data_IF_864693882251
#
_entry.id   IF_864693882251
#
_cell.length_a   1.000
_cell.length_b   1.000
_cell.length_c   1.000
_cell.angle_alpha   90.00
_cell.angle_beta   90.00
_cell.angle_gamma   90.00
#
_symmetry.space_group_name_H-M   'P 1'
#
loop_
_entity.id
_entity.type
_entity.pdbx_description
1 polymer ?
#
# COMPACT_ATOMS: atom_id res chain seq x y z
N UNK A 1 2.87 0.48 -15.20
CA UNK A 1 1.37 0.25 -15.96
C UNK A 1 0.51 -0.23 -14.79
N UNK A 2 -0.38 1.36 -14.75
CA UNK A 2 -1.45 0.69 -13.88
C UNK A 2 -2.88 0.87 -14.65
N UNK A 3 -3.53 -0.64 -15.50
CA UNK A 3 -4.64 0.13 -15.96
C UNK A 3 -6.00 -0.44 -14.94
N UNK A 4 -6.72 0.72 -14.72
CA UNK A 4 -7.72 0.81 -13.33
C UNK A 4 -8.79 1.73 -13.92
N UNK A 5 -10.21 1.43 -13.93
CA UNK A 5 -11.60 1.82 -13.60
C UNK A 5 -13.14 1.62 -13.64
N UNK A 6 -14.15 1.98 -13.33
CA UNK A 6 -15.26 1.52 -13.01
C UNK A 6 -15.45 0.44 -14.34
N UNK A 7 -14.90 -0.83 -14.80
CA UNK A 7 -15.48 -1.74 -15.83
C UNK A 7 -15.03 -2.85 -14.63
N UNK A 8 -16.27 -2.98 -15.63
CA UNK A 8 -16.58 -4.77 -15.42
C UNK A 8 -15.56 -5.89 -15.98
N UNK A 9 -15.24 -7.05 -15.79
CA UNK A 9 -13.99 -7.82 -16.19
C UNK A 9 -13.41 -7.91 -17.12
N UNK A 10 -15.06 -8.13 -18.16
CA UNK A 10 -14.64 -8.40 -19.85
C UNK A 10 -14.46 -7.45 -20.34
N UNK A 11 -14.60 -6.21 -19.66
CA UNK A 11 -15.06 -4.74 -20.54
C UNK A 11 -13.36 -4.20 -20.34
N UNK A 12 -12.54 -4.90 -19.49
CA UNK A 12 -10.99 -4.08 -19.75
C UNK A 12 -10.37 -3.88 -20.66
N UNK A 13 -10.22 -5.41 -21.37
CA UNK A 13 -10.03 -5.70 -22.38
C UNK A 13 -10.25 -4.61 -23.86
N UNK A 14 -11.60 -4.55 -23.87
CA UNK A 14 -12.16 -3.85 -24.51
C UNK A 14 -11.47 -2.18 -24.60
N UNK A 15 -11.88 -1.74 -23.59
CA UNK A 15 -11.29 -0.47 -22.95
C UNK A 15 -9.70 0.09 -23.31
N UNK A 16 -8.73 -0.67 -22.80
CA UNK A 16 -7.56 -0.53 -22.96
C UNK A 16 -7.47 -1.55 -24.36
N UNK A 17 -7.06 -1.54 -24.88
CA UNK A 17 -7.06 -2.02 -26.61
C UNK A 17 -5.73 -2.46 -26.33
N UNK A 18 -4.61 -1.84 -25.72
CA UNK A 18 -3.41 -2.23 -25.65
C UNK A 18 -2.96 -3.59 -25.21
N UNK A 19 -3.90 -4.18 -24.15
CA UNK A 19 -4.32 -5.61 -23.64
C UNK A 19 -4.39 -6.36 -24.73
N UNK A 20 -4.42 -6.32 -25.50
CA UNK A 20 -5.06 -7.17 -26.17
C UNK A 20 -3.83 -7.05 -27.80
N UNK A 21 -2.80 -6.14 -27.19
CA UNK A 21 -1.70 -6.62 -28.63
C UNK A 21 -0.77 -7.48 -28.07
N UNK A 22 -0.96 -8.66 -29.04
CA UNK A 22 0.24 -9.54 -28.61
C UNK A 22 1.44 -9.11 -28.55
N UNK A 23 2.06 -7.66 -28.82
CA UNK A 23 3.62 -7.88 -27.89
C UNK A 23 3.35 -7.18 -26.61
N UNK A 24 2.13 -6.94 -26.01
CA UNK A 24 1.86 -7.10 -24.73
C UNK A 24 2.23 -8.00 -23.64
N UNK A 25 3.26 -8.08 -23.77
CA UNK A 25 3.96 -9.50 -22.71
C UNK A 25 4.49 -9.17 -21.41
N UNK A 26 4.03 -9.63 -20.16
CA UNK A 26 4.37 -9.40 -18.86
C UNK A 26 4.91 -10.98 -18.20
N UNK A 27 5.64 -10.45 -17.34
CA UNK A 27 6.04 -11.87 -15.77
C UNK A 27 5.19 -11.70 -15.33
N UNK A 28 4.46 -10.63 -15.04
CA UNK A 28 3.65 -10.11 -13.36
C UNK A 28 2.10 -9.07 -13.75
N UNK A 29 1.12 -9.92 -13.18
CA UNK A 29 0.39 -8.97 -13.23
C UNK A 29 -0.49 -8.80 -12.44
N UNK A 30 -0.57 -7.69 -11.56
CA UNK A 30 -1.45 -7.77 -9.95
C UNK A 30 -2.98 -7.21 -10.75
N UNK A 31 -4.12 -8.16 -10.09
CA UNK A 31 -5.63 -7.62 -10.49
C UNK A 31 -6.34 -7.74 -9.41
N UNK A 32 -7.50 -6.70 -9.20
CA UNK A 32 -8.79 -7.13 -8.21
C UNK A 32 -9.80 -6.56 -9.26
N UNK A 33 -10.89 -7.06 -8.90
CA UNK A 33 -12.03 -6.84 -9.27
C UNK A 33 -13.08 -5.86 -8.34
N UNK A 34 -12.77 -5.71 -7.44
CA UNK A 34 -13.74 -5.30 -6.12
C UNK A 34 -13.42 -3.90 -5.94
N UNK A 35 -14.70 -3.03 -5.49
CA UNK A 35 -14.35 -1.81 -5.06
C UNK A 35 -14.51 -1.57 -3.45
N UNK A 36 -13.89 -0.80 -2.58
CA UNK A 36 -14.18 -0.44 -1.43
C UNK A 36 -15.73 0.06 -1.28
N UNK A 37 -16.03 -0.95 0.47
CA UNK A 37 -17.26 -0.50 0.17
C UNK A 37 -17.67 0.44 1.28
N UNK A 38 -16.73 1.44 1.42
CA UNK A 38 -16.84 2.22 2.94
C UNK A 38 -16.92 3.43 2.08
N UNK A 39 -16.69 3.80 0.84
CA UNK A 39 -16.17 4.78 -0.10
C UNK A 39 -16.99 5.34 -1.42
N UNK A 40 -17.62 6.45 -1.53
CA UNK A 40 -18.06 6.29 -2.77
C UNK A 40 -17.61 5.73 -3.92
N UNK A 41 -17.93 4.83 -5.04
CA UNK A 41 -17.07 4.42 -5.97
C UNK A 41 -16.71 5.46 -6.92
N UNK A 42 -15.61 5.84 -7.29
CA UNK A 42 -15.13 6.72 -8.47
C UNK A 42 -13.33 5.70 -9.10
N UNK A 43 -13.70 6.21 -10.38
CA UNK A 43 -12.51 5.25 -10.94
C UNK A 43 -11.14 5.20 -10.85
N UNK A 44 -10.86 6.40 -9.87
CA UNK A 44 -9.42 6.99 -9.04
C UNK A 44 -9.07 6.01 -7.90
N UNK A 45 -10.61 5.52 -7.38
CA UNK A 45 -10.52 5.02 -6.03
C UNK A 45 -10.58 2.99 -6.49
N UNK A 46 -10.54 2.62 -7.92
CA UNK A 46 -10.56 1.46 -8.27
C UNK A 46 -9.36 1.23 -7.92
N UNK A 47 -9.60 -0.23 -7.72
CA UNK A 47 -7.97 -1.04 -7.67
C UNK A 47 -7.57 -1.92 -8.74
N UNK A 48 -6.38 -2.14 -9.09
CA UNK A 48 -5.22 -1.81 -8.23
C UNK A 48 -4.75 -0.43 -8.25
N UNK A 49 -4.11 0.00 -7.49
CA UNK A 49 -3.52 1.09 -6.74
C UNK A 49 -2.12 0.86 -7.73
N UNK A 50 -0.97 1.80 -7.10
CA UNK A 50 0.42 1.92 -7.75
C UNK A 50 0.77 0.76 -7.16
N UNK A 51 1.11 0.13 -6.18
CA UNK A 51 1.84 -0.78 -5.82
C UNK A 51 1.05 -1.70 -4.89
N UNK A 52 -0.58 -1.37 -4.62
CA UNK A 52 -1.17 -2.66 -4.04
C UNK A 52 -2.78 -2.85 -4.75
N UNK A 53 -3.01 -4.06 -4.57
CA UNK A 53 -4.54 -4.54 -4.54
C UNK A 53 -4.76 -5.15 -2.96
N UNK A 54 -5.96 -4.33 -2.33
CA UNK A 54 -6.24 -4.61 -1.38
C UNK A 54 -7.37 -5.28 -1.07
N UNK A 55 -8.13 -6.34 -0.01
CA UNK A 55 -9.82 -6.51 0.10
C UNK A 55 -9.57 -6.99 1.39
N UNK A 56 -9.91 -6.14 1.91
CA UNK A 56 -10.49 -5.92 3.66
C UNK A 56 -10.73 -4.41 3.46
N UNK A 57 -10.30 -3.97 5.28
CA UNK A 57 -10.93 -2.87 5.60
C UNK A 57 -9.54 -2.59 7.05
N UNK A 58 -8.82 -0.88 6.62
CA UNK A 58 -7.80 -0.54 7.59
C UNK A 58 -8.89 -0.05 8.48
N UNK A 59 -8.77 -0.43 9.73
CA UNK A 59 -9.83 0.44 11.08
C UNK A 59 -9.17 1.34 11.72
N UNK A 60 -7.62 1.42 11.37
CA UNK A 60 -7.23 2.56 12.16
C UNK A 60 -6.94 3.86 11.42
N UNK A 61 -7.40 3.59 10.11
CA UNK A 61 -6.91 5.07 9.05
C UNK A 61 -6.95 6.26 9.42
N UNK A 62 -8.22 6.48 10.04
CA UNK A 62 -7.51 8.32 10.98
C UNK A 62 -6.34 8.07 11.93
N UNK A 63 -5.98 7.58 12.69
CA UNK A 63 -5.15 7.35 13.70
C UNK A 63 -3.87 7.35 12.30
N UNK A 64 -4.11 6.68 11.49
CA UNK A 64 -2.65 6.83 10.40
C UNK A 64 -2.51 7.84 9.69
N UNK A 65 -3.53 8.14 9.10
CA UNK A 65 -3.77 9.41 8.17
C UNK A 65 -3.05 10.91 9.61
N UNK A 66 -3.55 11.04 10.85
CA UNK A 66 -2.96 11.96 11.52
C UNK A 66 -1.67 11.90 12.21
N UNK A 67 -1.15 10.50 12.16
CA UNK A 67 -0.02 10.24 12.37
C UNK A 67 1.28 10.63 11.24
N UNK A 68 0.68 10.42 10.13
CA UNK A 68 1.29 10.65 8.86
C UNK A 68 1.49 12.05 8.52
N UNK A 69 0.48 12.91 8.82
CA UNK A 69 0.59 14.44 9.21
C UNK A 69 1.32 14.66 9.66
N UNK A 70 1.62 14.24 11.27
CA UNK A 70 2.36 14.78 12.30
C UNK A 70 3.80 14.67 12.19
N UNK A 71 4.06 13.62 11.02
CA UNK A 71 5.78 13.60 10.64
C UNK A 71 6.14 14.75 9.62
N UNK A 72 5.09 14.92 9.25
CA UNK A 72 5.72 15.88 7.85
C UNK A 72 7.03 16.87 8.52
N UNK A 73 6.81 17.16 9.27
CA UNK A 73 8.41 18.00 9.71
C UNK A 73 9.98 17.18 10.47
N UNK A 74 9.63 15.97 10.60
CA UNK A 74 10.33 15.30 11.28
C UNK A 74 10.81 14.68 10.23
N UNK A 75 10.50 14.28 9.01
CA UNK A 75 10.49 13.12 8.12
C UNK A 75 11.74 13.84 6.97
N UNK A 76 12.78 12.97 6.58
CA UNK A 76 13.98 13.34 6.13
C UNK A 76 14.51 11.70 5.13
N UNK A 77 15.09 12.23 3.82
CA UNK A 77 15.33 11.03 3.09
C UNK A 77 16.41 11.94 2.19
N UNK A 78 17.35 11.05 2.51
CA UNK A 78 18.68 11.10 1.36
C UNK A 78 18.86 11.24 0.17
N UNK A 79 17.46 10.45 -0.34
CA UNK A 79 17.14 10.31 -1.96
C UNK A 79 16.35 11.10 -2.31
N UNK A 80 15.45 11.61 -1.50
CA UNK A 80 14.35 12.33 -1.77
C UNK A 80 14.76 13.73 -1.96
N UNK A 81 15.53 14.25 -0.87
CA UNK A 81 16.09 15.85 -0.59
C UNK A 81 15.09 16.93 -0.42
N UNK A 82 15.24 17.38 -1.26
CA UNK A 82 14.17 18.91 -0.77
C UNK A 82 12.93 18.54 -2.18
N UNK A 83 12.90 17.24 -2.40
CA UNK A 83 11.21 16.80 -2.72
C UNK A 83 11.22 16.09 -2.01
N UNK A 84 11.28 16.10 -0.51
CA UNK A 84 10.21 15.63 0.35
C UNK A 84 9.31 16.72 0.37
N UNK A 85 9.50 18.01 0.59
CA UNK A 85 8.56 19.12 0.55
C UNK A 85 7.45 19.24 -0.40
N UNK A 86 7.93 18.51 -1.39
CA UNK A 86 6.68 18.77 -2.58
C UNK A 86 5.98 17.75 -2.32
N UNK A 87 5.69 16.48 -1.77
CA UNK A 87 4.85 15.33 -1.91
C UNK A 87 3.95 15.60 -1.06
N UNK A 88 3.72 16.28 -0.13
CA UNK A 88 2.72 17.01 1.36
C UNK A 88 1.45 17.89 0.28
N UNK A 89 -0.07 17.41 0.46
CA UNK A 89 -0.07 16.58 1.38
C UNK A 89 -0.02 14.91 0.98
N UNK A 90 0.62 14.20 1.67
CA UNK A 90 1.05 12.77 0.96
C UNK A 90 -0.37 11.87 0.82
N UNK A 91 -1.45 12.03 1.84
CA UNK A 91 -2.66 11.87 2.15
C UNK A 91 -3.68 12.96 1.73
N UNK A 92 -4.58 12.88 0.45
CA UNK A 92 -5.25 13.35 0.30
C UNK A 92 -6.58 13.60 0.83
N UNK A 93 -7.20 14.44 1.03
CA UNK A 93 -8.78 14.25 1.40
C UNK A 93 -10.02 13.48 1.06
N UNK A 94 -10.64 12.62 1.33
CA UNK A 94 -11.38 11.80 0.32
C UNK A 94 -11.21 10.80 -0.07
N UNK A 95 -9.64 10.31 0.46
CA UNK A 95 -8.89 8.83 -0.25
C UNK A 95 -9.71 8.13 0.85
N UNK A 96 -9.60 6.75 -0.08
CA UNK A 96 -10.12 5.29 0.74
C UNK A 96 -9.13 4.61 1.64
N UNK A 97 -9.02 4.06 2.35
CA UNK A 97 -8.42 2.99 3.32
C UNK A 97 -7.26 2.97 2.53
N UNK A 98 -7.36 2.36 1.18
CA UNK A 98 -6.42 1.11 0.63
C UNK A 98 -5.84 2.34 -0.43
N UNK A 99 -6.02 3.38 -0.74
CA UNK A 99 -5.84 4.36 -1.20
C UNK A 99 -4.24 5.35 -0.46
N UNK A 100 -4.94 5.90 1.03
CA UNK A 100 -4.21 6.08 1.69
C UNK A 100 -2.79 5.08 2.02
N UNK A 101 -3.15 3.79 1.87
CA UNK A 101 -2.43 3.08 2.59
C UNK A 101 -1.10 3.00 1.24
N UNK A 102 -1.92 2.62 -0.26
CA UNK A 102 -1.03 2.73 -1.38
C UNK A 102 0.44 4.05 -0.99
N UNK A 103 -0.34 5.26 -0.87
CA UNK A 103 0.56 6.43 -0.48
C UNK A 103 1.50 6.52 0.41
N UNK A 104 1.16 5.85 1.57
CA UNK A 104 2.40 5.46 2.50
C UNK A 104 3.03 4.55 2.23
N UNK A 105 2.89 3.48 1.50
CA UNK A 105 4.02 2.50 1.11
C UNK A 105 4.68 3.01 0.28
N UNK A 106 4.23 3.75 -1.15
CA UNK A 106 5.11 4.43 -2.00
C UNK A 106 5.97 5.48 -1.42
N UNK A 107 5.45 5.91 -0.48
CA UNK A 107 6.69 6.75 -0.18
C UNK A 107 7.89 6.05 0.89
N UNK A 108 7.58 5.17 1.67
CA UNK A 108 8.70 4.40 2.20
C UNK A 108 9.57 3.66 1.18
N UNK A 109 9.19 3.15 -0.04
CA UNK A 109 10.12 2.98 -0.96
C UNK A 109 10.83 3.68 -1.56
N UNK A 110 9.86 4.75 -2.13
CA UNK A 110 10.53 5.76 -3.06
C UNK A 110 11.48 6.63 -1.72
N UNK A 111 11.52 6.24 -0.36
CA UNK A 111 12.94 6.96 0.89
C UNK A 111 13.65 5.87 0.91
N UNK A 112 13.44 4.55 0.30
CA UNK A 112 14.86 3.80 0.38
C UNK A 112 14.56 2.05 0.46
N UNK A 113 13.17 1.90 1.38
CA UNK A 113 12.97 1.00 1.85
C UNK A 113 12.55 -0.20 0.66
N UNK A 114 13.24 -1.46 1.03
CA UNK A 114 12.80 -2.50 -0.13
C UNK A 114 11.45 -3.00 0.42
N UNK A 115 10.15 -3.35 -1.04
CA UNK A 115 9.08 -3.37 -0.86
C UNK A 115 8.87 -4.40 0.23
N UNK A 116 9.73 -5.10 0.85
CA UNK A 116 8.93 -6.27 1.74
C UNK A 116 9.04 -5.75 2.99
N UNK A 117 10.00 -4.51 3.38
CA UNK A 117 10.19 -3.63 4.76
C UNK A 117 9.23 -3.07 4.68
N UNK A 118 9.15 -2.27 3.55
CA UNK A 118 7.70 -1.01 3.90
C UNK A 118 7.02 -1.76 3.99
N UNK A 119 6.36 -3.08 3.50
CA UNK A 119 5.14 -3.85 4.10
C UNK A 119 4.89 -4.98 5.57
N UNK A 120 6.30 -4.91 5.98
CA UNK A 120 6.02 -5.10 7.69
C UNK A 120 6.50 -4.54 8.23
N UNK A 121 6.90 -2.86 7.85
CA UNK A 121 6.82 -1.62 8.89
C UNK A 121 5.18 -1.37 8.90
N UNK A 122 4.23 -1.23 7.95
CA UNK A 122 2.63 -1.07 7.71
C UNK A 122 2.05 -1.94 7.92
N UNK A 123 2.03 -3.54 7.94
CA UNK A 123 1.51 -4.29 8.19
C UNK A 123 2.36 -5.38 9.00
N UNK A 124 3.06 -5.12 10.28
CA UNK A 124 3.31 -5.94 11.30
C UNK A 124 3.06 -7.54 11.55
N UNK A 125 3.02 -8.50 11.51
CA UNK A 125 3.17 -9.87 12.43
C UNK A 125 3.04 -8.98 13.82
N UNK A 126 1.76 -10.35 14.19
CA UNK A 126 1.59 -9.79 15.89
C UNK A 126 2.58 -10.67 16.85
N UNK A 127 3.46 -9.76 17.09
CA UNK A 127 4.70 -10.31 17.82
C UNK A 127 5.31 -9.81 19.20
N UNK A 128 4.04 -8.68 19.79
CA UNK A 128 3.65 -8.86 21.08
C UNK A 128 3.71 -9.46 22.07
N UNK A 129 2.58 -10.20 21.90
CA UNK A 129 2.19 -11.51 22.13
C UNK A 129 3.27 -13.03 22.03
N UNK A 130 3.92 -13.24 20.91
CA UNK A 130 4.47 -14.22 20.39
C UNK A 130 5.41 -14.59 20.76
N UNK A 131 5.75 -15.46 21.95
CA UNK A 131 6.93 -16.21 22.61
C UNK A 131 7.67 -16.87 21.52
N UNK A 132 7.09 -17.07 20.88
CA UNK A 132 7.68 -18.15 19.78
C UNK A 132 8.36 -17.63 18.78
N UNK A 133 8.16 -15.99 18.25
CA UNK A 133 8.90 -15.50 17.52
C UNK A 133 10.29 -15.72 17.48
N UNK A 134 11.19 -15.63 16.39
CA UNK A 134 12.57 -15.74 16.22
C UNK A 134 12.66 -14.23 17.00
N UNK A 135 14.21 -14.16 17.93
CA UNK A 135 14.39 -13.04 18.50
C UNK A 135 14.39 -11.83 17.48
N UNK A 136 15.77 -12.20 16.12
CA UNK A 136 15.97 -11.13 15.27
C UNK A 136 14.68 -10.58 14.38
N UNK A 137 13.77 -11.33 13.97
CA UNK A 137 12.34 -10.69 13.54
C UNK A 137 11.68 -9.76 14.96
N UNK A 138 11.72 -10.63 16.16
CA UNK A 138 10.77 -9.65 17.21
C UNK A 138 11.70 -8.52 17.21
N UNK A 139 12.94 -8.27 17.25
CA UNK A 139 13.82 -6.58 17.50
C UNK A 139 13.37 -5.92 16.25
N UNK A 140 12.75 -6.60 14.79
CA UNK A 140 12.99 -5.79 13.94
C UNK A 140 11.67 -5.04 13.95
N UNK A 141 10.45 -5.98 14.46
CA UNK A 141 9.05 -5.29 14.89
C UNK A 141 9.31 -4.36 15.83
N UNK A 142 10.47 -4.31 16.80
CA UNK A 142 10.47 -3.86 18.16
C UNK A 142 10.97 -2.21 17.66
N UNK A 143 12.12 -2.61 16.90
CA UNK A 143 12.22 -0.97 16.40
C UNK A 143 11.56 -0.18 15.21
N UNK A 144 10.62 -1.00 14.79
CA UNK A 144 10.11 -0.15 13.74
C UNK A 144 8.54 0.09 14.28
N UNK A 145 8.34 -0.40 15.19
CA UNK A 145 7.17 0.60 16.16
C UNK A 145 7.46 1.46 16.81
N UNK A 146 8.67 1.79 17.05
CA UNK A 146 8.64 3.27 17.39
C UNK A 146 8.66 4.35 16.37
N UNK A 147 8.83 4.00 14.85
CA UNK A 147 9.03 4.72 13.99
C UNK A 147 7.60 4.79 12.85
N UNK A 148 6.84 3.84 13.06
CA UNK A 148 5.59 3.71 12.62
C UNK A 148 4.41 2.52 13.18
N UNK A 149 3.63 3.61 12.84
CA UNK A 149 1.97 2.76 13.52
C UNK A 149 1.62 1.86 12.60
N UNK A 150 1.46 1.05 13.34
CA UNK A 150 0.85 -0.32 12.50
C UNK A 150 -0.73 -0.25 11.95
N UNK A 151 -0.66 -0.26 10.08
CA UNK A 151 -1.85 0.05 9.49
C UNK A 151 -2.44 -1.27 9.47
N UNK A 152 -3.58 -1.02 10.79
CA UNK A 152 -4.54 -2.57 11.24
C UNK A 152 -5.74 -2.54 11.06
N UNK A 153 -6.18 -4.25 10.43
CA UNK A 153 -7.67 -4.01 10.04
C UNK A 153 -7.70 -5.53 9.35
N UNK A 154 -8.89 -5.93 9.07
CA UNK A 154 -8.64 -7.55 8.36
C UNK A 154 -8.60 -7.08 7.15
N UNK A 155 -7.07 -7.44 6.76
CA UNK A 155 -6.50 -6.81 5.56
C UNK A 155 -6.17 -8.38 4.78
N UNK A 156 -5.98 -8.22 3.06
CA UNK A 156 -5.53 -8.80 2.47
C UNK A 156 -5.18 -8.30 1.29
N UNK A 157 -4.13 -8.16 1.41
CA UNK A 157 -3.31 -7.10 0.57
C UNK A 157 -2.20 -7.73 -0.10
N UNK A 158 -2.23 -7.83 -1.51
CA UNK A 158 -1.65 -7.99 -2.36
C UNK A 158 -0.17 -6.66 -3.36
N UNK A 159 0.67 -7.03 -3.46
CA UNK A 159 1.52 -5.93 -3.45
C UNK A 159 2.91 -6.20 -4.33
N UNK A 160 2.82 -4.94 -5.27
CA UNK A 160 4.37 -5.42 -6.52
C UNK A 160 5.03 -3.82 -6.57
N UNK A 161 5.77 -3.80 -6.64
CA UNK A 161 6.96 -2.59 -6.94
C UNK A 161 7.18 -2.85 -8.46
N UNK A 162 6.69 -4.01 -9.36
CA UNK A 162 6.90 -4.10 -10.79
C UNK A 162 8.49 -5.06 -10.71
N UNK A 163 8.84 -5.27 -9.97
CA UNK A 163 10.15 -6.40 -10.01
C UNK A 163 9.53 -7.51 -9.12
N UNK A 164 9.31 -7.16 -7.70
CA UNK A 164 8.74 -8.08 -6.70
C UNK A 164 7.32 -8.12 -6.77
N UNK A 165 6.58 -9.10 -6.33
CA UNK A 165 5.23 -9.36 -5.98
C UNK A 165 5.17 -10.57 -4.44
N UNK A 166 4.41 -9.93 -3.88
CA UNK A 166 4.43 -10.58 -2.47
C UNK A 166 2.63 -9.90 -2.00
N UNK A 167 2.22 -10.99 -0.99
CA UNK A 167 0.72 -10.88 -0.88
C UNK A 167 0.64 -10.97 1.07
N UNK A 168 0.32 -10.13 2.14
CA UNK A 168 -0.05 -10.25 3.39
C UNK A 168 -1.42 -10.53 3.79
N UNK A 169 -1.42 -11.36 4.85
CA UNK A 169 -3.06 -11.26 5.75
C UNK A 169 -2.79 -10.81 7.00
N UNK A 170 -3.73 -10.04 6.99
CA UNK A 170 -3.91 -9.38 8.71
C UNK A 170 -5.40 -9.89 8.88
N UNK A 171 -5.31 -10.48 10.10
CA UNK A 171 -6.81 -10.76 10.39
C UNK A 171 -7.49 -10.43 12.03
N UNK A 172 -6.87 -9.57 12.26
CA UNK A 172 -7.23 -8.46 13.38
C UNK A 172 -8.56 -7.70 13.02
#
# INVERSE_FOLDING_TARGET
>A
IVYKGMLLADQVGDYFIDLRDDRMVTALALVHQRFSTNTFPTWDLAHPFRMIAHNGEINTLRGNVNWMRARKNSMASEILGEDMDKIWPLIPEGQSDSACFDNALELLVAGGYSLAHAMMMLIPEAWGGNKLMDKDRRAFYEYHAALMEPWDGPAAVAFTDGRQIGATLDRN
#
